data_IF_075792425663
#
_entry.id   IF_075792425663
#
_cell.length_a   1.000
_cell.length_b   1.000
_cell.length_c   1.000
_cell.angle_alpha   90.00
_cell.angle_beta   90.00
_cell.angle_gamma   90.00
#
_symmetry.space_group_name_H-M   'P 1'
#
loop_
_entity.id
_entity.type
_entity.pdbx_description
1 polymer ?
#
# COMPACT_ATOMS: atom_id res chain seq x y z
N UNK A 1 31.55 0.25 6.06
CA UNK A 1 31.05 1.31 7.16
C UNK A 1 29.94 1.46 7.59
N UNK A 2 28.57 2.03 6.73
CA UNK A 2 27.24 1.79 7.02
C UNK A 2 26.46 0.99 7.38
N UNK A 3 26.77 -0.45 7.05
CA UNK A 3 26.36 -1.55 7.25
C UNK A 3 26.93 -1.91 9.13
N UNK A 4 28.22 -1.74 9.04
CA UNK A 4 28.48 -2.18 10.17
C UNK A 4 27.99 -1.18 11.38
N UNK A 5 27.99 0.42 11.31
CA UNK A 5 26.81 1.11 12.00
C UNK A 5 25.65 0.86 12.35
N UNK A 6 25.28 0.30 11.21
CA UNK A 6 23.29 0.33 11.66
C UNK A 6 23.27 -1.19 12.53
N UNK A 7 24.36 -1.92 11.83
CA UNK A 7 24.67 -3.27 12.69
C UNK A 7 24.50 -3.71 14.32
N UNK A 8 25.34 -2.80 14.68
CA UNK A 8 26.02 -2.11 15.85
C UNK A 8 24.41 -1.60 16.50
N UNK A 9 23.96 -0.66 16.22
CA UNK A 9 22.34 0.18 16.52
C UNK A 9 21.33 -0.98 16.52
N UNK A 10 21.36 -1.54 15.93
CA UNK A 10 20.49 -2.71 15.80
C UNK A 10 20.87 -3.38 16.75
N UNK A 11 21.52 -4.46 17.37
CA UNK A 11 22.05 -5.26 18.22
C UNK A 11 21.77 -4.44 19.77
N UNK A 12 22.34 -2.77 19.81
CA UNK A 12 21.92 -2.27 20.83
C UNK A 12 20.59 -2.27 20.86
N UNK A 13 19.68 -2.26 20.25
CA UNK A 13 17.99 -1.97 20.37
C UNK A 13 17.58 -3.46 20.46
N UNK A 14 18.50 -4.63 20.01
CA UNK A 14 18.04 -6.30 20.31
C UNK A 14 18.08 -6.38 22.47
N UNK A 15 19.33 -5.27 22.76
CA UNK A 15 19.74 -5.99 23.88
C UNK A 15 18.82 -4.95 24.81
N UNK A 16 17.96 -3.74 24.25
CA UNK A 16 17.58 -2.92 25.09
C UNK A 16 16.23 -3.59 25.13
N UNK A 17 15.77 -3.91 24.37
CA UNK A 17 14.18 -4.14 24.44
C UNK A 17 14.05 -5.38 24.25
N UNK A 18 14.81 -6.21 24.50
CA UNK A 18 14.89 -7.91 24.36
C UNK A 18 13.69 -8.73 23.85
N UNK A 19 13.14 -8.47 22.81
CA UNK A 19 12.07 -8.56 22.22
C UNK A 19 11.83 -10.25 21.97
N UNK A 20 10.71 -10.77 22.38
CA UNK A 20 10.62 -12.22 22.07
C UNK A 20 10.31 -12.24 20.24
N UNK A 21 10.25 -11.34 19.47
CA UNK A 21 9.48 -11.23 18.14
C UNK A 21 9.67 -9.74 17.51
N UNK A 22 10.29 -9.92 16.29
CA UNK A 22 10.49 -8.74 15.29
C UNK A 22 9.61 -8.95 14.04
N UNK A 23 9.07 -8.17 13.82
CA UNK A 23 8.26 -7.66 13.02
C UNK A 23 8.80 -6.67 12.04
N UNK A 24 9.45 -7.01 10.72
CA UNK A 24 10.23 -5.93 9.74
C UNK A 24 9.46 -5.52 8.37
N UNK A 25 8.74 -4.64 8.70
CA UNK A 25 8.14 -4.22 7.50
C UNK A 25 8.86 -3.12 6.56
N UNK A 26 10.09 -3.14 6.53
CA UNK A 26 11.26 -2.71 5.68
C UNK A 26 12.70 -3.83 5.69
N UNK A 27 13.02 -3.25 4.25
CA UNK A 27 14.14 -4.77 3.99
C UNK A 27 15.22 -4.34 4.62
N UNK A 28 15.67 -2.90 5.37
CA UNK A 28 17.40 -2.88 5.65
C UNK A 28 17.11 -3.28 7.03
N UNK A 29 16.03 -3.41 8.32
CA UNK A 29 15.94 -4.03 9.50
C UNK A 29 15.87 -5.58 9.10
N UNK A 30 14.93 -5.99 8.43
CA UNK A 30 15.00 -7.67 7.96
C UNK A 30 16.52 -8.19 7.35
N UNK A 31 17.20 -7.27 6.60
CA UNK A 31 18.62 -7.59 6.29
C UNK A 31 20.11 -7.84 7.19
N UNK A 32 19.30 -6.57 8.20
CA UNK A 32 20.24 -6.33 9.63
C UNK A 32 19.80 -7.81 10.36
N UNK A 33 18.74 -8.08 10.86
CA UNK A 33 17.97 -9.07 11.37
C UNK A 33 18.39 -10.38 11.14
N UNK A 34 18.23 -10.87 9.60
CA UNK A 34 18.89 -12.09 8.94
C UNK A 34 20.23 -12.18 9.12
N UNK A 35 20.87 -11.10 9.19
CA UNK A 35 22.43 -11.52 9.79
C UNK A 35 22.65 -11.61 11.26
N UNK A 36 22.33 -11.02 12.24
CA UNK A 36 22.00 -10.91 13.84
C UNK A 36 21.26 -12.31 14.15
N UNK A 37 20.16 -12.68 13.67
CA UNK A 37 19.61 -13.47 14.28
C UNK A 37 20.31 -15.47 14.62
N UNK A 38 21.39 -15.58 14.06
CA UNK A 38 22.45 -16.62 14.54
C UNK A 38 23.13 -16.58 16.11
N UNK A 39 23.06 -14.81 16.24
CA UNK A 39 23.21 -14.38 18.32
C UNK A 39 22.10 -14.25 18.85
N UNK A 40 20.99 -14.53 17.85
CA UNK A 40 19.80 -13.94 18.79
C UNK A 40 18.99 -15.46 18.51
N UNK A 41 19.28 -16.64 18.90
CA UNK A 41 18.50 -17.76 18.48
C UNK A 41 16.80 -17.96 19.26
N UNK A 42 16.51 -17.20 20.15
CA UNK A 42 15.24 -17.43 20.74
C UNK A 42 14.38 -16.03 20.08
N UNK A 43 15.04 -15.07 18.82
CA UNK A 43 14.18 -13.77 18.77
C UNK A 43 13.60 -14.44 17.21
N UNK A 44 12.15 -14.64 17.53
CA UNK A 44 10.91 -14.95 16.78
C UNK A 44 11.43 -13.29 15.20
N UNK A 45 12.02 -13.70 14.35
CA UNK A 45 11.90 -12.81 13.28
C UNK A 45 10.89 -13.10 12.08
N UNK A 46 10.00 -11.72 12.06
CA UNK A 46 8.97 -11.85 10.38
C UNK A 46 9.35 -10.60 9.79
N UNK A 47 9.30 -11.29 8.40
CA UNK A 47 8.74 -10.05 7.21
C UNK A 47 7.71 -10.02 6.88
N UNK A 48 7.09 -8.48 7.11
CA UNK A 48 6.07 -7.90 6.44
C UNK A 48 6.43 -7.16 5.69
N UNK A 49 6.28 -7.98 4.15
CA UNK A 49 6.66 -7.24 2.53
C UNK A 49 5.64 -6.15 2.51
N UNK A 50 5.66 -4.87 1.89
CA UNK A 50 5.27 -3.74 2.18
C UNK A 50 5.21 -3.24 0.51
N UNK A 51 5.49 -3.96 -0.08
CA UNK A 51 5.50 -3.41 -1.84
C UNK A 51 5.04 -5.22 -2.27
N UNK A 52 4.13 -5.01 -3.54
CA UNK A 52 3.69 -6.03 -4.24
C UNK A 52 4.76 -7.31 -4.66
N UNK A 53 6.50 -6.77 -4.68
CA UNK A 53 7.67 -7.85 -4.86
C UNK A 53 7.97 -7.55 -3.86
N UNK A 54 9.51 -8.54 -3.76
CA UNK A 54 10.12 -8.81 -3.06
C UNK A 54 11.29 -8.12 -3.13
N UNK A 55 12.22 -7.33 -3.11
CA UNK A 55 13.65 -7.69 -4.07
C UNK A 55 14.35 -7.88 -3.19
N UNK A 56 15.74 -8.12 -3.69
CA UNK A 56 17.16 -8.81 -2.99
C UNK A 56 17.68 -8.11 -1.46
N UNK A 57 17.47 -7.30 -1.24
CA UNK A 57 17.82 -6.18 0.04
C UNK A 57 17.19 -7.25 1.51
N UNK A 58 15.71 -7.89 1.18
CA UNK A 58 15.19 -8.41 1.81
C UNK A 58 16.19 -9.77 2.70
N UNK A 59 15.71 -9.74 3.86
CA UNK A 59 16.73 -11.02 4.41
C UNK A 59 15.49 -12.22 4.30
N UNK A 60 15.85 -13.35 4.10
CA UNK A 60 15.05 -14.74 3.82
C UNK A 60 16.03 -16.23 4.76
N UNK A 61 16.76 -16.35 4.81
CA UNK A 61 17.26 -17.21 5.19
C UNK A 61 17.37 -17.63 6.42
N UNK A 62 17.38 -16.67 7.87
CA UNK A 62 17.37 -16.85 8.83
C UNK A 62 15.64 -15.58 9.49
N UNK A 63 14.68 -16.17 8.57
CA UNK A 63 13.72 -15.34 8.95
C UNK A 63 12.82 -16.25 9.01
N UNK A 64 11.71 -16.51 10.19
CA UNK A 64 10.74 -17.73 10.96
C UNK A 64 9.56 -17.28 10.19
N UNK A 65 9.17 -16.19 9.64
CA UNK A 65 8.13 -15.96 9.15
C UNK A 65 7.83 -14.86 7.71
N UNK A 66 7.08 -14.83 7.21
CA UNK A 66 7.20 -13.62 4.98
C UNK A 66 5.26 -14.04 5.40
N UNK A 67 5.18 -12.48 5.26
CA UNK A 67 3.69 -12.09 5.28
C UNK A 67 3.91 -11.53 3.70
N UNK A 68 3.28 -12.60 3.25
CA UNK A 68 3.24 -11.98 1.49
C UNK A 68 2.05 -11.58 0.92
N UNK A 69 2.41 -10.64 -0.33
CA UNK A 69 1.29 -9.62 -0.50
C UNK A 69 0.56 -10.26 -1.87
N UNK A 70 1.12 -11.68 -2.14
CA UNK A 70 0.20 -12.10 -3.24
C UNK A 70 0.82 -13.69 -3.69
N UNK A 71 0.04 -14.51 -4.34
CA UNK A 71 0.18 -15.97 -4.14
C UNK A 71 1.93 -15.93 -5.16
N UNK A 72 2.25 -14.99 -6.42
CA UNK A 72 3.22 -15.15 -7.16
C UNK A 72 4.61 -14.56 -6.24
N UNK A 73 4.36 -14.07 -5.28
CA UNK A 73 5.44 -13.47 -3.91
C UNK A 73 5.95 -14.88 -3.40
N UNK A 74 4.34 -15.60 -2.92
CA UNK A 74 4.67 -16.85 -2.39
C UNK A 74 5.28 -17.85 -2.93
N UNK A 75 4.67 -17.82 -4.20
CA UNK A 75 5.53 -19.12 -5.27
C UNK A 75 7.06 -19.04 -5.34
N UNK A 76 7.45 -17.52 -5.30
CA UNK A 76 8.90 -17.10 -5.52
C UNK A 76 9.68 -17.43 -4.63
N UNK A 77 9.21 -17.09 -3.14
CA UNK A 77 9.58 -17.56 -1.78
C UNK A 77 9.74 -18.94 -1.83
N UNK A 78 8.94 -20.15 -2.39
CA UNK A 78 8.75 -21.33 -2.14
C UNK A 78 10.28 -21.82 -3.15
N UNK A 79 9.96 -21.38 -4.41
CA UNK A 79 11.38 -21.35 -5.21
C UNK A 79 12.59 -20.99 -4.64
N UNK A 80 12.74 -20.36 -3.83
CA UNK A 80 14.22 -19.69 -3.41
C UNK A 80 14.56 -20.62 -2.03
N UNK A 81 13.32 -21.42 -1.43
CA UNK A 81 13.91 -22.76 -0.61
C UNK A 81 13.07 -22.66 0.62
N UNK A 82 12.45 -21.76 0.57
CA UNK A 82 11.52 -21.25 2.13
C UNK A 82 10.23 -21.82 2.05
N UNK A 83 10.62 -22.31 3.57
CA UNK A 83 9.38 -23.76 3.69
C UNK A 83 7.85 -23.05 3.64
N UNK A 84 7.02 -23.56 2.93
CA UNK A 84 5.36 -23.18 3.08
C UNK A 84 4.94 -23.25 3.94
N UNK A 85 5.26 -23.52 5.47
CA UNK A 85 4.41 -23.58 5.92
C UNK A 85 5.01 -22.11 7.27
N UNK A 86 5.94 -21.30 6.74
CA UNK A 86 6.34 -20.09 7.11
C UNK A 86 5.63 -19.17 6.20
N UNK A 87 5.38 -19.09 5.28
CA UNK A 87 4.95 -18.17 4.12
C UNK A 87 3.46 -17.95 4.22
N UNK A 88 2.70 -16.94 5.09
CA UNK A 88 1.44 -16.44 4.90
C UNK A 88 0.83 -15.70 3.96
N UNK A 89 -0.36 -15.92 3.11
CA UNK A 89 -0.23 -14.54 2.31
C UNK A 89 -1.58 -14.08 2.51
N UNK A 90 -0.96 -12.80 3.33
CA UNK A 90 -2.07 -11.73 3.97
C UNK A 90 -2.18 -10.68 3.40
N UNK A 91 -1.81 -10.08 2.30
CA UNK A 91 -1.73 -9.43 1.35
C UNK A 91 -0.84 -8.36 2.07
N UNK A 92 -0.49 -6.97 1.78
CA UNK A 92 -0.40 -6.05 2.85
C UNK A 92 -1.06 -5.91 3.34
N UNK A 93 -0.99 -5.50 4.86
CA UNK A 93 -1.61 -5.23 5.66
C UNK A 93 -2.12 -3.94 5.88
N UNK A 94 -3.04 -3.54 6.17
CA UNK A 94 -3.69 -2.25 6.12
C UNK A 94 -4.63 -2.04 7.69
N UNK A 95 -4.53 -0.98 8.08
CA UNK A 95 -5.31 -0.50 9.54
C UNK A 95 -6.50 -1.04 9.59
N UNK A 96 -7.27 -1.34 10.48
CA UNK A 96 -8.57 -2.24 10.53
C UNK A 96 -9.59 -1.53 10.16
N UNK A 97 -9.26 -0.06 10.22
CA UNK A 97 -10.54 0.72 9.89
C UNK A 97 -10.94 0.75 7.96
N UNK A 98 -9.71 0.38 7.46
CA UNK A 98 -9.80 0.16 6.16
C UNK A 98 -10.66 -0.86 5.67
N UNK A 99 -10.63 -1.96 6.41
CA UNK A 99 -11.60 -3.21 6.24
C UNK A 99 -13.21 -2.87 5.88
N UNK A 100 -13.85 -3.31 5.20
CA UNK A 100 -14.83 -3.37 4.82
C UNK A 100 -16.01 -3.66 5.22
N UNK A 101 -16.91 -3.08 6.22
CA UNK A 101 -18.20 -3.69 7.10
C UNK A 101 -18.95 -3.98 6.24
N UNK A 102 -19.76 -3.55 5.08
CA UNK A 102 -20.44 -4.32 4.11
C UNK A 102 -20.02 -3.58 3.00
N UNK A 103 -20.54 -4.31 2.03
CA UNK A 103 -20.27 -3.95 0.76
C UNK A 103 -21.48 -2.85 -0.20
N UNK A 104 -21.36 -1.74 0.69
CA UNK A 104 -22.41 -0.83 0.09
C UNK A 104 -21.97 -0.14 -1.10
N UNK A 105 -22.97 -0.26 -1.91
CA UNK A 105 -22.65 0.21 -3.89
C UNK A 105 -22.42 1.61 -3.79
N UNK A 106 -21.57 2.61 -3.68
CA UNK A 106 -21.35 4.17 -3.64
C UNK A 106 -22.10 4.14 -4.96
N UNK A 107 -22.97 4.03 -5.60
CA UNK A 107 -23.56 4.78 -6.79
C UNK A 107 -23.06 5.77 -7.06
N UNK A 108 -22.01 5.56 -8.44
CA UNK A 108 -21.07 6.33 -9.31
C UNK A 108 -22.00 7.10 -9.91
N UNK A 109 -22.36 7.85 -9.23
CA UNK A 109 -23.31 9.05 -10.29
C UNK A 109 -22.59 10.80 -10.30
N UNK A 110 -22.40 11.25 -11.40
CA UNK A 110 -21.42 12.33 -11.34
C UNK A 110 -22.42 13.56 -10.63
N UNK A 111 -21.83 14.44 -9.60
CA UNK A 111 -20.36 14.68 -9.26
C UNK A 111 -19.54 13.49 -9.04
N UNK A 112 -18.44 12.99 -9.75
CA UNK A 112 -17.67 12.15 -9.05
C UNK A 112 -16.46 12.83 -7.79
N UNK A 113 -16.23 12.00 -7.02
CA UNK A 113 -15.44 12.92 -5.98
C UNK A 113 -14.16 11.83 -6.53
N UNK A 114 -12.73 12.33 -6.96
CA UNK A 114 -11.05 12.15 -7.03
C UNK A 114 -10.28 12.19 -6.31
N UNK A 115 -9.95 11.65 -5.44
CA UNK A 115 -8.34 12.17 -4.39
C UNK A 115 -7.78 11.78 -4.97
N UNK A 116 -6.88 13.35 -5.59
CA UNK A 116 -5.48 12.94 -5.96
C UNK A 116 -4.23 13.10 -4.41
N UNK A 117 -3.35 12.37 -4.13
CA UNK A 117 -2.39 12.26 -3.44
C UNK A 117 -1.42 11.52 -3.78
N UNK A 118 -0.13 12.31 -3.73
CA UNK A 118 1.41 11.74 -2.94
C UNK A 118 1.86 11.00 -1.91
N UNK A 119 0.86 10.85 -1.37
CA UNK A 119 1.38 10.01 -0.28
C UNK A 119 1.63 11.06 0.81
N UNK A 120 1.56 10.79 1.97
CA UNK A 120 2.08 11.22 3.30
C UNK A 120 2.92 12.91 3.28
N UNK A 121 4.14 13.01 1.87
CA UNK A 121 5.15 14.14 1.62
C UNK A 121 4.17 15.02 0.66
N UNK A 122 3.19 14.42 0.27
CA UNK A 122 2.41 15.44 -0.99
C UNK A 122 3.48 15.27 -1.86
N UNK A 123 3.97 14.57 -2.57
CA UNK A 123 5.15 14.41 -3.80
C UNK A 123 4.42 14.01 -4.99
N UNK A 124 5.27 13.61 -6.29
CA UNK A 124 5.10 13.15 -7.24
C UNK A 124 4.46 13.96 -8.66
N UNK A 125 4.74 15.47 -8.04
CA UNK A 125 4.38 16.67 -9.23
C UNK A 125 2.84 17.14 -9.12
N UNK A 126 2.40 16.20 -7.95
CA UNK A 126 0.71 16.59 -7.84
C UNK A 126 0.72 18.33 -8.35
N UNK A 127 1.52 19.32 -8.06
CA UNK A 127 1.53 20.45 -8.33
C UNK A 127 1.24 21.15 -9.90
N UNK A 128 1.89 20.03 -10.97
CA UNK A 128 1.63 20.15 -11.56
C UNK A 128 0.78 19.61 -12.40
N UNK A 129 0.28 18.75 -12.23
CA UNK A 129 -1.14 17.92 -11.74
C UNK A 129 -2.45 19.32 -11.95
N UNK A 130 -2.46 19.90 -10.86
CA UNK A 130 -3.18 20.91 -10.62
C UNK A 130 -3.28 21.77 -11.16
N UNK A 131 -1.85 22.30 -11.93
CA UNK A 131 -1.89 23.75 -12.57
C UNK A 131 -2.43 23.28 -13.84
N UNK A 132 -2.41 22.12 -14.05
CA UNK A 132 -2.64 21.79 -15.56
C UNK A 132 -4.31 21.13 -15.54
N UNK A 133 -4.56 20.85 -14.65
CA UNK A 133 -6.79 20.26 -14.10
C UNK A 133 -7.44 21.49 -14.89
N UNK A 134 -8.05 21.34 -16.17
CA UNK A 134 -9.09 21.91 -16.34
C UNK A 134 -10.50 21.26 -15.75
N UNK A 135 -11.23 21.54 -14.68
CA UNK A 135 -12.52 20.45 -14.52
C UNK A 135 -13.55 21.18 -15.50
N UNK A 136 -13.84 20.06 -16.16
CA UNK A 136 -15.62 20.52 -16.82
C UNK A 136 -16.79 20.05 -16.07
N UNK A 137 -16.99 20.05 -14.54
CA UNK A 137 -17.74 20.15 -13.58
C UNK A 137 -18.47 18.67 -13.51
N UNK A 138 -17.71 17.92 -13.71
CA UNK A 138 -18.00 16.10 -13.58
C UNK A 138 -17.78 15.64 -12.42
N UNK A 139 -16.25 16.51 -11.79
CA UNK A 139 -15.60 15.82 -10.74
C UNK A 139 -15.30 17.04 -10.01
N UNK A 140 -15.67 16.57 -9.07
CA UNK A 140 -14.41 17.77 -7.74
C UNK A 140 -13.28 16.40 -6.84
N UNK A 141 -12.19 17.23 -6.99
CA UNK A 141 -11.19 17.06 -6.91
C UNK A 141 -10.82 17.12 -5.25
N UNK A 142 -9.89 16.29 -4.63
CA UNK A 142 -9.99 16.50 -3.45
C UNK A 142 -8.41 16.37 -3.25
N UNK A 143 -7.60 17.22 -3.35
CA UNK A 143 -6.13 17.44 -3.17
C UNK A 143 -5.36 17.05 -1.78
N UNK A 144 -5.10 16.28 -1.44
CA UNK A 144 -4.23 15.83 -0.27
C UNK A 144 -2.95 16.37 -0.49
N UNK A 145 -2.57 16.82 0.03
CA UNK A 145 -1.71 17.51 0.06
C UNK A 145 -0.69 17.15 1.24
N UNK A 146 -0.24 16.34 1.87
CA UNK A 146 0.25 15.71 2.93
C UNK A 146 0.89 16.73 3.74
N UNK A 147 2.27 16.86 4.20
CA UNK A 147 2.76 17.93 5.10
C UNK A 147 3.20 19.06 3.76
N UNK A 148 3.52 18.91 2.61
CA UNK A 148 3.54 19.69 1.47
C UNK A 148 3.05 20.96 1.70
N UNK A 149 3.01 22.13 2.79
CA UNK A 149 2.30 23.37 3.09
C UNK A 149 2.51 24.24 2.05
N UNK A 150 3.40 24.10 0.62
CA UNK A 150 3.51 24.45 -0.46
C UNK A 150 2.04 24.34 -1.37
N UNK A 151 2.20 22.93 -1.42
CA UNK A 151 1.26 22.48 -2.58
C UNK A 151 -0.20 22.58 -1.68
N UNK A 152 -0.24 22.79 -0.26
CA UNK A 152 -2.14 22.95 0.36
C UNK A 152 -2.64 24.55 0.09
N UNK A 153 -1.32 25.37 0.38
CA UNK A 153 -1.06 26.94 0.11
C UNK A 153 -1.62 27.29 -1.35
N UNK A 154 -0.96 26.65 -2.00
CA UNK A 154 -1.46 27.05 -3.72
C UNK A 154 -2.65 26.29 -4.10
N UNK A 155 -2.82 25.07 -3.84
CA UNK A 155 -4.61 24.85 -3.67
C UNK A 155 -5.57 25.60 -3.60
N UNK A 156 -5.18 26.18 -2.47
CA UNK A 156 -6.23 26.91 -1.40
C UNK A 156 -6.49 27.67 -2.05
N UNK A 157 -5.28 28.72 -2.90
CA UNK A 157 -5.28 30.38 -3.27
C UNK A 157 -5.97 29.87 -4.52
N UNK A 158 -6.73 28.84 -5.13
CA UNK A 158 -7.10 28.80 -6.69
C UNK A 158 -8.49 29.15 -6.45
N UNK A 159 -9.11 29.08 -5.41
CA UNK A 159 -10.70 29.32 -5.13
C UNK A 159 -11.34 28.57 -6.01
N UNK A 160 -10.85 27.70 -6.36
CA UNK A 160 -11.96 27.01 -7.53
C UNK A 160 -12.94 26.00 -6.68
N UNK A 161 -14.55 25.94 -7.20
CA UNK A 161 -15.59 25.35 -6.71
C UNK A 161 -15.69 23.81 -6.70
N UNK A 162 -14.37 23.49 -7.83
CA UNK A 162 -14.49 21.72 -7.92
C UNK A 162 -12.83 21.01 -7.65
N UNK A 163 -12.34 22.24 -6.58
CA UNK A 163 -10.96 21.50 -6.16
C UNK A 163 -10.51 21.92 -4.70
N UNK A 164 -10.59 21.42 -4.23
CA UNK A 164 -10.86 21.22 -2.50
C UNK A 164 -9.52 20.89 -2.18
N UNK A 165 -8.73 21.62 -1.10
CA UNK A 165 -7.12 21.65 -0.68
C UNK A 165 -7.50 20.79 0.89
N UNK A 166 -6.80 19.49 0.56
CA UNK A 166 -6.84 18.81 2.21
C UNK A 166 -5.86 18.96 2.55
N UNK A 167 -5.46 18.89 4.11
CA UNK A 167 -4.21 19.12 4.72
C UNK A 167 -3.81 17.99 5.01
N UNK A 168 -2.33 17.53 5.42
CA UNK A 168 -1.82 16.60 6.50
C UNK A 168 -3.50 15.57 7.49
N UNK A 169 -3.80 14.81 6.85
CA UNK A 169 -4.86 13.96 8.39
C UNK A 169 -3.94 13.09 9.10
N UNK A 170 -3.85 13.73 10.27
CA UNK A 170 -3.50 13.07 11.43
C UNK A 170 -4.11 11.44 12.18
N UNK A 171 -5.46 11.50 11.17
CA UNK A 171 -6.66 9.98 11.63
C UNK A 171 -6.68 9.36 11.05
N UNK A 172 -6.52 7.91 11.36
CA UNK A 172 -6.71 6.84 10.06
C UNK A 172 -8.47 6.80 9.64
N UNK A 173 -9.11 6.87 10.74
CA UNK A 173 -10.62 7.26 10.50
C UNK A 173 -11.39 8.30 9.77
N UNK A 174 -10.28 9.62 9.59
CA UNK A 174 -10.87 10.44 8.57
C UNK A 174 -10.45 9.73 7.30
N UNK A 175 -9.14 9.48 7.31
CA UNK A 175 -9.13 9.23 5.82
C UNK A 175 -9.76 8.03 5.01
N UNK A 176 -10.08 7.49 6.37
CA UNK A 176 -10.94 6.16 5.55
C UNK A 176 -12.41 6.69 5.49
N UNK A 177 -13.01 7.50 5.91
CA UNK A 177 -14.36 8.51 5.66
C UNK A 177 -13.71 8.77 4.63
N UNK A 178 -12.78 9.66 4.04
CA UNK A 178 -12.71 10.42 2.92
C UNK A 178 -12.58 9.19 2.09
N UNK A 179 -11.70 8.09 1.70
CA UNK A 179 -11.95 6.89 1.12
C UNK A 179 -13.58 6.76 0.45
N UNK A 180 -14.21 6.27 1.48
CA UNK A 180 -15.87 5.95 1.57
C UNK A 180 -16.49 6.85 1.30
N UNK A 181 -16.03 8.45 0.78
CA UNK A 181 -16.90 9.71 -0.07
C UNK A 181 -16.26 9.50 -1.50
N UNK A 182 -15.61 8.54 -1.99
CA UNK A 182 -14.43 8.88 -2.65
C UNK A 182 -15.40 8.03 -4.32
N UNK A 183 -15.23 8.56 -5.19
CA UNK A 183 -15.53 7.29 -6.44
C UNK A 183 -14.18 6.63 -7.05
N UNK A 184 -12.92 7.80 -6.91
CA UNK A 184 -11.67 6.58 -7.23
C UNK A 184 -11.00 8.07 -6.61
N UNK A 185 -9.12 7.42 -6.70
CA UNK A 185 -8.14 8.15 -6.75
C UNK A 185 -6.90 8.11 -7.51
N UNK A 186 -6.39 9.08 -7.79
CA UNK A 186 -5.27 9.56 -8.00
C UNK A 186 -3.88 9.20 -7.34
N UNK A 187 -3.02 8.33 -7.52
CA UNK A 187 -1.78 8.47 -6.88
C UNK A 187 -0.76 7.76 -7.38
N UNK A 188 0.51 7.97 -6.59
CA UNK A 188 2.06 6.90 -7.15
C UNK A 188 0.95 5.48 -6.20
N UNK A 189 1.94 4.16 -6.92
CA UNK A 189 1.97 2.82 -6.65
C UNK A 189 2.39 2.15 -5.41
N UNK A 190 2.48 3.39 -4.47
CA UNK A 190 3.15 2.97 -3.35
C UNK A 190 2.33 2.12 -2.22
N UNK A 191 3.00 0.34 -2.11
CA UNK A 191 2.43 -0.38 -1.65
C UNK A 191 0.50 -0.47 -0.48
N UNK A 192 1.35 0.17 0.18
CA UNK A 192 0.21 0.83 1.68
C UNK A 192 -0.84 1.08 0.61
N UNK A 193 -1.15 2.39 0.32
CA UNK A 193 -1.83 3.41 -0.41
C UNK A 193 -2.58 2.56 -1.21
N UNK A 194 -2.30 1.22 -1.96
CA UNK A 194 -2.53 0.72 -2.73
C UNK A 194 -3.80 -0.29 -2.21
N UNK A 195 -3.04 -0.95 -1.74
CA UNK A 195 -4.07 -1.88 -0.38
C UNK A 195 -4.82 -1.90 -0.14
N UNK A 196 -4.85 -0.68 0.48
CA UNK A 196 -6.06 0.37 1.36
C UNK A 196 -7.20 0.28 0.35
N UNK A 197 -7.03 1.12 -0.74
CA UNK A 197 -7.53 1.40 -2.06
C UNK A 197 -8.46 -0.16 -2.69
N UNK A 198 -7.50 -0.92 -2.53
CA UNK A 198 -7.97 -2.47 -2.85
C UNK A 198 -9.10 -2.88 -1.93
N UNK A 199 -8.72 -2.88 -0.76
CA UNK A 199 -9.40 -3.19 0.31
C UNK A 199 -10.78 -2.47 0.18
N UNK A 200 -10.81 -1.40 0.06
CA UNK A 200 -11.94 -0.51 -0.15
C UNK A 200 -12.59 -0.43 -1.96
N UNK A 201 -12.25 -1.61 -2.62
CA UNK A 201 -12.44 -1.70 -3.70
C UNK A 201 -12.84 0.15 -4.50
N UNK A 202 -11.83 0.66 -4.48
CA UNK A 202 -11.75 2.33 -5.24
C UNK A 202 -11.05 2.18 -6.00
N UNK A 203 -11.44 2.53 -7.04
CA UNK A 203 -10.57 2.52 -8.64
C UNK A 203 -9.62 3.72 -8.51
N UNK A 204 -8.60 2.61 -8.42
CA UNK A 204 -6.91 3.75 -8.46
C UNK A 204 -6.33 3.73 -9.83
N UNK A 205 -6.12 5.49 -10.09
CA UNK A 205 -5.49 5.72 -10.91
C UNK A 205 -4.02 6.38 -11.02
N UNK A 206 -2.84 5.79 -11.57
CA UNK A 206 -1.56 5.97 -11.59
C UNK A 206 -0.99 6.88 -12.46
N UNK A 207 -0.86 8.39 -11.65
CA UNK A 207 -0.41 9.49 -12.25
C UNK A 207 1.44 9.52 -12.76
N UNK A 208 1.71 8.91 -11.57
CA UNK A 208 3.27 9.19 -11.45
C UNK A 208 3.95 7.45 -10.52
N UNK A 209 5.17 7.51 -11.34
CA UNK A 209 6.03 6.52 -10.78
C UNK A 209 7.43 6.78 -10.42
N UNK A 210 8.04 6.80 -9.03
CA UNK A 210 9.32 7.04 -9.07
C UNK A 210 9.86 5.90 -9.62
N UNK A 211 11.64 5.82 -10.34
CA UNK A 211 12.12 4.64 -10.92
C UNK A 211 12.55 3.73 -9.63
N UNK A 212 12.34 2.25 -10.32
CA UNK A 212 12.76 1.72 -9.02
C UNK A 212 11.47 0.74 -8.60
N UNK A 213 11.17 0.38 -7.07
CA UNK A 213 10.51 0.11 -6.36
C UNK A 213 8.93 0.36 -7.19
N UNK A 214 8.50 2.01 -6.84
CA UNK A 214 7.37 2.43 -7.73
C UNK A 214 7.00 1.94 -8.94
N UNK A 215 7.81 1.86 -9.83
CA UNK A 215 7.87 1.20 -11.68
C UNK A 215 7.68 -0.52 -11.14
N UNK A 216 8.05 -1.16 -10.42
CA UNK A 216 7.63 -2.09 -10.21
C UNK A 216 6.67 -2.71 -9.45
N UNK A 217 6.57 -2.19 -8.59
CA UNK A 217 4.65 -2.42 -7.78
C UNK A 217 4.16 -1.80 -9.39
N UNK A 218 4.04 -0.98 -10.42
CA UNK A 218 3.14 -0.48 -11.23
C UNK A 218 2.75 -1.46 -12.04
N UNK A 219 4.00 -1.85 -12.48
CA UNK A 219 3.77 -2.93 -13.47
C UNK A 219 3.50 -4.20 -13.07
N UNK A 220 3.07 -5.07 -11.88
CA UNK A 220 2.60 -6.15 -11.36
C UNK A 220 1.58 -5.56 -10.66
N UNK A 221 0.73 -4.38 -10.52
CA UNK A 221 -0.60 -4.13 -10.91
C UNK A 221 -1.29 -3.77 -12.05
N UNK A 222 -0.65 -3.28 -12.55
CA UNK A 222 -1.02 -3.16 -14.04
C UNK A 222 -1.56 -4.36 -14.88
N UNK A 223 -0.58 -5.53 -14.70
CA UNK A 223 -0.92 -6.91 -15.19
C UNK A 223 -2.02 -7.73 -14.91
N UNK A 224 -1.89 -7.34 -13.87
CA UNK A 224 -3.42 -7.75 -12.83
C UNK A 224 -4.57 -6.91 -13.30
N UNK A 225 -4.88 -5.68 -13.76
CA UNK A 225 -5.77 -5.17 -14.02
C UNK A 225 -5.96 -4.66 -12.41
N UNK A 226 -5.40 -4.43 -11.46
CA UNK A 226 -5.97 -3.43 -10.21
C UNK A 226 -5.79 -2.13 -9.97
N UNK A 227 -5.03 -2.20 -11.40
CA UNK A 227 -4.63 0.11 -11.35
C UNK A 227 -4.94 0.19 -12.68
N UNK A 228 -5.50 1.35 -12.89
CA UNK A 228 -5.00 1.95 -14.43
C UNK A 228 -3.94 2.88 -14.50
N UNK A 229 -3.09 2.93 -15.63
CA UNK A 229 -1.77 4.00 -15.29
C UNK A 229 -2.12 4.90 -16.30
N UNK A 230 -1.95 5.82 -15.82
CA UNK A 230 -2.53 7.25 -16.13
C UNK A 230 -1.19 8.07 -17.01
N UNK A 231 -0.17 7.86 -16.46
CA UNK A 231 1.44 8.34 -17.05
C UNK A 231 1.51 9.23 -17.80
N UNK A 232 1.33 8.49 -19.20
CA UNK A 232 1.01 8.87 -20.44
C UNK A 232 -0.45 9.35 -20.92
N UNK A 233 -1.47 9.88 -20.05
CA UNK A 233 -2.71 10.46 -20.90
C UNK A 233 -1.81 11.88 -21.32
N UNK A 234 -3.25 12.50 -21.93
CA UNK A 234 -3.17 14.03 -22.26
C UNK A 234 -4.05 14.03 -20.49
N UNK A 235 -3.51 15.29 -20.47
CA UNK A 235 -4.18 15.79 -18.72
C UNK A 235 -5.09 17.10 -18.84
N UNK A 236 -5.21 17.87 -20.18
CA UNK A 236 -6.97 18.38 -20.59
C UNK A 236 -7.44 17.51 -20.84
N UNK A 237 -7.33 16.21 -21.03
CA UNK A 237 -8.66 15.39 -21.35
C UNK A 237 -8.76 13.81 -20.32
N UNK A 238 -8.06 14.77 -19.17
CA UNK A 238 -7.90 13.21 -17.59
C UNK A 238 -9.76 13.37 -17.19
N UNK A 239 -10.38 14.27 -16.84
CA UNK A 239 -11.66 14.44 -16.64
C UNK A 239 -12.72 13.26 -17.77
N UNK A 240 -12.57 13.53 -19.48
CA UNK A 240 -13.12 12.71 -20.35
C UNK A 240 -12.80 11.41 -19.78
N UNK A 241 -11.95 11.11 -19.41
CA UNK A 241 -10.80 9.31 -19.32
C UNK A 241 -11.44 8.78 -18.11
N UNK A 242 -11.71 9.64 -16.94
CA UNK A 242 -11.92 9.78 -16.00
C UNK A 242 -13.15 9.03 -15.73
N UNK A 243 -14.09 10.29 -16.66
CA UNK A 243 -15.61 9.97 -15.99
C UNK A 243 -16.10 8.58 -17.26
N UNK A 244 -15.35 8.63 -18.12
CA UNK A 244 -15.31 7.16 -19.48
C UNK A 244 -15.18 6.07 -18.87
N UNK A 245 -14.27 6.01 -17.89
CA UNK A 245 -14.35 4.63 -17.00
C UNK A 245 -15.08 4.48 -16.13
N UNK A 246 -15.82 5.61 -15.25
CA UNK A 246 -17.51 4.99 -14.46
C UNK A 246 -18.53 4.76 -15.26
N UNK A 247 -18.87 5.58 -16.55
CA UNK A 247 -19.47 5.79 -17.02
C UNK A 247 -20.09 4.03 -17.87
N UNK A 248 -18.36 3.42 -17.71
CA UNK A 248 -18.62 1.80 -18.67
C UNK A 248 -18.87 1.01 -17.51
N UNK A 249 -20.18 0.52 -17.65
CA UNK A 249 -20.81 -0.64 -16.35
C UNK A 249 -19.41 -1.21 -16.87
N UNK A 250 -18.90 -1.83 -18.10
CA UNK A 250 -17.97 -3.06 -18.61
C UNK A 250 -16.78 -2.49 -17.33
N UNK A 251 -16.15 -1.52 -17.81
CA UNK A 251 -15.17 -1.29 -17.47
C UNK A 251 -14.90 -1.49 -15.35
N UNK A 252 -16.28 -1.02 -14.85
CA UNK A 252 -16.33 -0.93 -13.68
C UNK A 252 -16.43 -2.68 -12.91
N UNK A 253 -17.06 -3.02 -13.78
CA UNK A 253 -17.48 -4.93 -13.65
C UNK A 253 -16.08 -5.28 -13.70
N UNK A 254 -15.40 -5.42 -14.54
CA UNK A 254 -13.97 -5.45 -15.03
C UNK A 254 -13.10 -5.43 -13.93
N UNK A 255 -12.95 -4.27 -13.69
CA UNK A 255 -11.97 -3.85 -12.20
C UNK A 255 -12.18 -4.47 -10.63
N UNK A 256 -14.02 -4.66 -10.52
CA UNK A 256 -14.72 -4.76 -9.63
C UNK A 256 -14.25 -6.60 -9.52
N UNK A 257 -14.28 -7.45 -10.71
CA UNK A 257 -13.64 -8.66 -10.64
C UNK A 257 -12.32 -8.81 -10.32
N UNK A 258 -11.32 -8.39 -10.94
CA UNK A 258 -10.05 -8.26 -10.75
C UNK A 258 -9.65 -8.04 -9.28
N UNK A 259 -10.25 -6.85 -8.85
CA UNK A 259 -10.18 -6.31 -7.29
C UNK A 259 -10.82 -7.46 -5.97
N UNK A 260 -11.80 -8.37 -6.91
CA UNK A 260 -12.11 -9.26 -5.80
C UNK A 260 -11.79 -10.49 -6.06
N UNK A 261 -11.00 -10.70 -7.19
CA UNK A 261 -10.14 -12.02 -7.29
C UNK A 261 -8.86 -11.68 -6.51
N UNK A 262 -8.29 -10.64 -6.87
CA UNK A 262 -7.24 -10.38 -5.73
C UNK A 262 -7.22 -10.47 -3.68
N UNK A 263 -8.28 -10.09 -3.90
CA UNK A 263 -8.65 -10.10 -2.19
C UNK A 263 -9.25 -11.79 -1.91
N UNK A 264 -9.79 -12.58 -3.03
CA UNK A 264 -9.60 -13.84 -3.32
C UNK A 264 -9.06 -14.74 -2.61
N UNK A 265 -7.82 -14.07 -3.62
CA UNK A 265 -5.82 -15.35 -3.28
C UNK A 265 -6.17 -15.11 -1.85
N UNK A 266 -6.29 -13.90 -0.66
CA UNK A 266 -5.68 -14.13 0.18
C UNK A 266 -6.19 -15.29 1.09
N UNK A 267 -5.09 -15.61 2.41
CA UNK A 267 -5.47 -16.59 2.94
C UNK A 267 -6.22 -17.16 3.80
N UNK A 268 -7.23 -17.96 3.77
CA UNK A 268 -8.49 -18.03 4.61
C UNK A 268 -8.32 -17.68 6.35
N UNK A 269 -6.97 -17.64 6.40
CA UNK A 269 -7.05 -17.26 8.24
C UNK A 269 -6.56 -15.28 8.41
N UNK A 270 -7.33 -15.27 8.55
CA UNK A 270 -7.25 -13.55 9.52
C UNK A 270 -6.29 -13.14 10.11
N UNK A 271 -4.78 -12.32 9.57
CA UNK A 271 -4.00 -12.03 10.24
C UNK A 271 -3.61 -12.07 11.39
N UNK A 272 -5.20 -12.06 12.55
CA UNK A 272 -4.82 -12.05 13.88
C UNK A 272 -4.40 -13.99 14.31
N UNK A 273 -5.10 -14.64 13.67
CA UNK A 273 -5.05 -15.95 13.51
C UNK A 273 -3.46 -16.38 13.44
N UNK A 274 -2.94 -15.62 12.52
CA UNK A 274 -1.64 -15.81 12.26
C UNK A 274 -0.71 -15.50 13.37
N UNK A 275 -0.88 -14.60 14.31
CA UNK A 275 -0.11 -13.75 14.84
C UNK A 275 -0.52 -14.42 16.23
N UNK A 276 -1.77 -15.28 16.10
CA UNK A 276 -2.32 -16.21 17.74
C UNK A 276 -0.89 -17.61 17.62
N UNK A 277 -1.21 -17.65 16.32
CA UNK A 277 -0.14 -19.10 16.19
C UNK A 277 1.26 -18.75 16.50
N UNK A 278 1.62 -17.86 15.54
CA UNK A 278 2.96 -17.57 15.63
C UNK A 278 3.64 -16.99 17.38
N UNK A 279 2.84 -16.21 18.01
CA UNK A 279 2.76 -15.88 19.87
C UNK A 279 2.77 -17.65 20.09
N UNK A 280 1.92 -18.24 20.20
CA UNK A 280 1.97 -19.93 20.81
C UNK A 280 2.81 -20.23 20.57
N UNK A 281 3.48 -20.49 19.40
CA UNK A 281 4.56 -21.35 19.06
C UNK A 281 5.55 -20.69 19.75
N UNK A 282 6.15 -19.42 19.46
CA UNK A 282 6.97 -18.84 20.10
C UNK A 282 6.87 -18.97 21.94
N UNK A 283 6.28 -18.86 22.49
CA UNK A 283 5.69 -19.58 24.00
C UNK A 283 6.37 -20.97 24.30
N UNK A 284 5.83 -21.53 23.16
CA UNK A 284 6.00 -23.13 23.56
C UNK A 284 7.41 -23.66 23.03
N UNK A 285 8.19 -22.92 21.97
CA UNK A 285 9.61 -23.12 21.75
C UNK A 285 10.42 -22.29 23.14
N UNK A 286 10.12 -21.56 24.19
CA UNK A 286 10.85 -21.42 25.05
C UNK A 286 10.55 -22.53 25.98
N UNK A 287 10.28 -23.34 26.10
CA UNK A 287 9.38 -24.15 27.34
C UNK A 287 10.50 -25.83 27.28
N UNK A 288 10.73 -25.80 25.80
CA UNK A 288 11.82 -27.13 25.68
C UNK A 288 13.40 -27.13 26.07
#
# INVERSE_FOLDING_TARGET
>A
MYEWLFTQQMRHILQEKQPDIAFCTHALPSYLLNRLKPEYPNLTVVNVYTDFFVNQLWGRKNIDYHFVPSTEVKKQLISEGIDQNNIYLTGIPVHRNFEMESADTLQHHPPYTIIITGGSMGGGGILKWVQELSPGGKILYKILCGRNEKLYSYVKSLHHPLIEAIPYLHSKAEMNRLYEQSTGIMTKPGGVTISECLQKRLPVFIYHALPGQEEMNLNLLHERKLVTDMRNWDMKKAEEYITAFFQSNEQMKEYKKHVNGYLGEMSDRKIEDVLKRIIWKQKNTLLK
#
